data_IF_069343894055
#
_entry.id   IF_069343894055
#
_cell.length_a   1.000
_cell.length_b   1.000
_cell.length_c   1.000
_cell.angle_alpha   90.00
_cell.angle_beta   90.00
_cell.angle_gamma   90.00
#
_symmetry.space_group_name_H-M   'P 1'
#
loop_
_entity.id
_entity.type
_entity.pdbx_description
1 polymer ?
#
# COMPACT_ATOMS: atom_id res chain seq x y z
N UNK A 1 -12.51 -7.44 4.50
CA UNK A 1 -11.18 -6.56 4.47
C UNK A 1 -11.46 -6.63 2.98
N UNK A 2 -11.46 -5.04 2.52
CA UNK A 2 -11.41 -4.64 1.08
C UNK A 2 -9.72 -4.39 0.30
N UNK A 3 -9.84 -4.99 -0.71
CA UNK A 3 -8.70 -4.82 -1.42
C UNK A 3 -8.64 -2.88 -1.81
N UNK A 4 -7.64 -2.33 -1.41
CA UNK A 4 -7.48 -1.15 -1.75
C UNK A 4 -6.49 -0.94 -3.43
N UNK A 5 -6.45 0.25 -3.98
CA UNK A 5 -5.65 0.13 -4.93
C UNK A 5 -5.66 1.72 -5.44
N UNK A 6 -5.00 2.31 -5.48
CA UNK A 6 -4.92 4.17 -6.21
C UNK A 6 -4.26 3.43 -8.02
N UNK A 7 -4.19 2.47 -8.13
CA UNK A 7 -3.74 2.28 -9.92
C UNK A 7 -4.95 2.21 -10.51
N UNK A 8 -4.60 2.49 -11.85
CA UNK A 8 -5.73 2.86 -13.09
C UNK A 8 -7.21 2.96 -12.54
N UNK A 9 -8.21 2.01 -12.73
CA UNK A 9 -9.46 2.45 -12.04
C UNK A 9 -10.21 1.68 -10.88
N UNK A 10 -8.70 1.11 -10.44
CA UNK A 10 -9.12 0.70 -9.18
C UNK A 10 -9.65 1.51 -7.75
N UNK A 11 -8.92 2.84 -8.19
CA UNK A 11 -9.14 3.77 -7.22
C UNK A 11 -10.95 4.63 -7.09
N UNK A 12 -11.35 3.97 -7.93
CA UNK A 12 -12.84 4.43 -8.41
C UNK A 12 -13.60 3.21 -7.15
N UNK A 13 -13.12 2.33 -6.69
CA UNK A 13 -13.67 1.20 -5.15
C UNK A 13 -13.42 1.94 -4.13
N UNK A 14 -12.37 3.36 -4.12
CA UNK A 14 -11.81 3.84 -2.72
C UNK A 14 -11.39 2.65 -1.86
N UNK A 15 -11.53 3.29 -0.56
CA UNK A 15 -10.65 3.27 0.54
C UNK A 15 -11.57 2.47 1.94
N UNK A 16 -12.65 2.26 1.41
CA UNK A 16 -13.78 1.57 2.33
C UNK A 16 -14.78 2.56 3.55
N UNK A 17 -15.66 1.83 3.96
CA UNK A 17 -16.25 2.36 5.00
C UNK A 17 -16.88 1.07 5.51
N UNK A 18 -16.20 1.34 7.30
CA UNK A 18 -15.82 1.92 8.14
C UNK A 18 -14.40 2.40 7.36
N UNK A 19 -13.58 3.71 8.00
CA UNK A 19 -12.36 4.29 7.23
C UNK A 19 -11.43 2.98 8.21
N UNK A 20 -10.96 2.64 7.23
CA UNK A 20 -9.57 1.77 7.81
C UNK A 20 -8.71 2.22 8.78
N UNK A 21 -8.25 1.41 10.09
CA UNK A 21 -7.14 1.74 10.61
C UNK A 21 -5.63 1.07 10.80
N UNK A 22 -5.88 -0.01 10.47
CA UNK A 22 -4.81 -0.76 9.93
C UNK A 22 -4.92 -1.16 8.16
N UNK A 23 -3.71 -1.53 7.41
CA UNK A 23 -3.49 -1.85 6.19
C UNK A 23 -2.38 -2.42 5.72
N UNK A 24 -2.48 -3.81 5.07
CA UNK A 24 -1.83 -4.10 4.83
C UNK A 24 -1.07 -3.92 3.39
N UNK A 25 0.27 -3.15 3.14
CA UNK A 25 0.44 -2.41 1.93
C UNK A 25 1.74 -3.29 1.53
N UNK A 26 1.41 -3.40 0.07
CA UNK A 26 2.17 -4.13 -0.87
C UNK A 26 2.63 -3.52 -1.98
N UNK A 27 3.75 -3.28 -2.56
CA UNK A 27 4.50 -2.46 -4.30
C UNK A 27 5.01 -1.45 -3.92
N UNK A 28 5.01 -1.03 -3.00
CA UNK A 28 5.93 0.37 -1.77
C UNK A 28 7.08 0.07 -1.36
N UNK A 29 7.88 1.05 -1.24
CA UNK A 29 9.21 0.84 -0.85
C UNK A 29 8.79 1.35 0.96
N UNK A 30 9.69 1.12 1.55
CA UNK A 30 9.76 2.08 3.11
C UNK A 30 9.34 3.03 3.77
N UNK A 31 10.16 3.79 2.36
CA UNK A 31 10.17 4.85 2.23
C UNK A 31 8.60 5.64 1.62
N UNK A 32 8.19 4.91 1.15
CA UNK A 32 6.68 5.09 0.47
C UNK A 32 5.62 5.30 1.26
N UNK A 33 5.91 4.45 2.31
CA UNK A 33 4.57 4.06 2.91
C UNK A 33 4.85 4.72 4.67
N UNK A 34 6.28 5.04 4.97
CA UNK A 34 6.38 6.14 6.33
C UNK A 34 5.96 7.69 6.14
N UNK A 35 5.87 7.95 4.76
CA UNK A 35 5.43 9.52 4.15
C UNK A 35 4.48 9.78 4.42
N UNK A 36 3.72 8.45 4.18
CA UNK A 36 2.02 8.53 4.20
C UNK A 36 1.26 8.15 5.79
N UNK A 37 2.48 7.29 6.49
CA UNK A 37 1.83 6.42 7.81
C UNK A 37 2.67 6.54 9.11
N UNK A 38 2.01 6.76 10.56
CA UNK A 38 3.20 7.10 11.51
C UNK A 38 3.53 5.96 11.99
N UNK A 39 2.57 4.98 11.52
CA UNK A 39 3.21 3.49 12.30
C UNK A 39 3.39 2.36 11.33
N UNK A 40 4.74 1.92 10.72
CA UNK A 40 4.74 0.62 9.72
C UNK A 40 5.82 0.08 10.48
N UNK A 41 5.44 -1.09 10.15
CA UNK A 41 6.55 -2.16 10.25
C UNK A 41 6.57 -3.07 8.86
N UNK A 42 7.66 -3.64 9.07
CA UNK A 42 8.03 -4.83 7.72
C UNK A 42 7.46 -6.31 8.73
N UNK A 43 6.35 -6.94 7.87
CA UNK A 43 5.58 -8.26 8.53
C UNK A 43 6.04 -9.12 7.39
N UNK A 44 6.75 -8.96 6.19
CA UNK A 44 6.77 -10.17 5.72
C UNK A 44 7.57 -9.66 3.79
N UNK A 45 8.12 -10.60 3.25
CA UNK A 45 8.48 -10.81 1.91
C UNK A 45 7.54 -11.21 1.26
N UNK A 46 7.64 -11.17 -0.17
CA UNK A 46 6.82 -11.57 -1.56
C UNK A 46 7.45 -12.72 -1.98
N UNK A 47 7.05 -14.09 -1.31
CA UNK A 47 7.60 -15.10 -1.60
C UNK A 47 8.01 -15.17 -3.30
N UNK A 48 8.78 -15.46 -3.56
CA UNK A 48 9.37 -15.93 -5.00
C UNK A 48 9.99 -17.59 -5.03
N UNK A 49 9.34 -18.44 -5.27
CA UNK A 49 9.83 -19.79 -4.68
C UNK A 49 10.46 -20.16 -6.34
N UNK A 50 9.82 -19.74 -7.60
CA UNK A 50 10.25 -20.04 -8.84
C UNK A 50 11.65 -19.11 -9.06
N UNK A 51 11.80 -17.95 -8.20
CA UNK A 51 13.12 -17.48 -8.65
C UNK A 51 13.06 -16.38 -9.91
N UNK A 52 11.51 -15.96 -10.31
CA UNK A 52 11.32 -15.50 -11.18
C UNK A 52 11.49 -13.70 -10.91
N UNK A 53 12.05 -12.92 -11.06
CA UNK A 53 12.99 -11.76 -10.69
C UNK A 53 11.50 -10.88 -11.64
N UNK A 54 10.94 -10.13 -11.14
CA UNK A 54 10.24 -8.98 -11.66
C UNK A 54 10.36 -7.91 -10.55
N UNK A 55 9.58 -6.89 -11.04
CA UNK A 55 9.95 -5.06 -10.08
C UNK A 55 9.23 -5.50 -8.61
N UNK A 56 8.58 -6.48 -8.66
CA UNK A 56 7.94 -6.47 -6.85
C UNK A 56 8.72 -7.44 -6.30
N UNK A 57 9.53 -8.34 -6.84
CA UNK A 57 10.47 -9.53 -6.19
C UNK A 57 11.84 -8.29 -6.03
N UNK A 58 11.80 -7.74 -6.92
CA UNK A 58 13.21 -7.25 -6.69
C UNK A 58 13.25 -5.57 -6.00
N UNK A 59 12.43 -4.75 -5.98
CA UNK A 59 12.75 -3.81 -5.46
C UNK A 59 11.73 -3.64 -5.13
N UNK A 60 10.31 -4.06 -4.98
CA UNK A 60 9.20 -4.02 -3.60
C UNK A 60 8.83 -5.29 -2.93
N UNK A 61 9.76 -6.07 -2.72
CA UNK A 61 9.57 -7.66 -2.03
C UNK A 61 8.81 -7.00 -0.67
N UNK A 62 9.11 -5.72 -0.22
CA UNK A 62 8.28 -5.35 1.56
C UNK A 62 6.63 -5.80 0.94
N UNK A 63 6.45 -6.80 2.52
CA UNK A 63 4.77 -6.53 3.23
C UNK A 63 5.19 -5.18 4.21
N UNK A 64 4.16 -4.18 4.12
CA UNK A 64 4.11 -3.57 5.82
C UNK A 64 2.22 -3.89 5.82
N UNK A 65 2.79 -3.80 7.61
CA UNK A 65 1.53 -3.62 8.26
C UNK A 65 1.78 -2.13 8.50
N UNK A 66 0.72 -1.21 8.05
CA UNK A 66 0.82 0.42 8.61
C UNK A 66 -0.10 1.05 9.38
N UNK A 67 -0.30 1.74 9.98
CA UNK A 67 -1.80 2.31 10.83
C UNK A 67 -1.06 3.78 10.70
N UNK A 68 -2.34 4.79 11.67
CA UNK A 68 -2.34 5.93 11.94
C UNK A 68 -1.65 7.11 10.81
N UNK A 69 -2.92 6.94 9.37
CA UNK A 69 -2.39 7.78 8.43
C UNK A 69 -2.16 9.50 8.66
N UNK A 70 -1.25 9.60 8.04
CA UNK A 70 -1.09 11.41 8.79
C UNK A 70 -1.72 11.97 8.17
N UNK A 71 -2.58 11.76 7.09
CA UNK A 71 -3.84 12.60 6.66
C UNK A 71 -5.16 12.15 6.56
N UNK A 72 -6.16 13.17 6.84
CA UNK A 72 -6.99 12.37 6.29
C UNK A 72 -7.44 10.99 5.22
N UNK A 73 -8.15 10.44 5.43
CA UNK A 73 -8.52 9.12 4.18
C UNK A 73 -9.01 10.20 2.81
N UNK A 74 -9.80 10.97 2.82
CA UNK A 74 -10.22 11.62 1.78
C UNK A 74 -9.56 12.63 0.98
N UNK A 75 -8.19 12.96 2.17
CA UNK A 75 -7.17 13.91 1.13
C UNK A 75 -5.99 13.41 1.03
N UNK A 76 -5.97 11.96 1.48
CA UNK A 76 -4.84 11.09 0.93
C UNK A 76 -5.23 10.61 -0.50
N UNK A 77 -7.05 10.08 -0.69
CA UNK A 77 -7.12 9.40 -1.47
C UNK A 77 -7.39 10.22 -2.75
N UNK A 78 -7.17 11.42 -2.97
CA UNK A 78 -7.48 12.15 -4.21
C UNK A 78 -5.45 12.47 -4.50
N UNK A 79 -4.66 12.32 -4.11
CA UNK A 79 -3.42 12.54 -4.06
C UNK A 79 -2.82 10.84 -4.61
N UNK A 80 -3.57 10.18 -4.10
CA UNK A 80 -3.46 8.74 -4.18
C UNK A 80 -4.25 7.83 -5.54
N UNK A 81 -4.17 8.67 -6.43
CA UNK A 81 -4.64 8.29 -7.91
C UNK A 81 -3.62 8.34 -9.01
N UNK A 82 -3.16 7.32 -9.52
CA UNK A 82 -2.06 6.80 -10.41
C UNK A 82 -2.65 6.08 -11.63
N UNK A 83 -1.85 6.40 -12.98
CA UNK A 83 -2.54 5.97 -14.13
C UNK A 83 -1.69 5.39 -15.02
N UNK A 84 -0.65 4.83 -14.50
CA UNK A 84 1.12 3.82 -14.73
C UNK A 84 2.19 4.94 -14.78
#
# INVERSE_FOLDING_TARGET
MAAVSGMNTYWFKGYGDPLPETVIILGFSQKDVESAFLDCSLAGLTPNPYEIENEETRYHPDIFVCRKLRYPWPDFWKEFRFFG
#
